data_IF_045788832225
#
_entry.id   IF_045788832225
#
_cell.length_a   1.000
_cell.length_b   1.000
_cell.length_c   1.000
_cell.angle_alpha   90.00
_cell.angle_beta   90.00
_cell.angle_gamma   90.00
#
_symmetry.space_group_name_H-M   'P 1'
#
loop_
_entity.id
_entity.type
_entity.pdbx_description
1 polymer ?
#
# COMPACT_ATOMS: atom_id res chain seq x y z
N UNK A 1 17.17 -18.04 11.33
CA UNK A 1 15.82 -17.33 10.14
C UNK A 1 16.55 -17.97 8.57
N UNK A 2 15.48 -17.90 7.80
CA UNK A 2 15.47 -18.66 6.41
C UNK A 2 16.33 -17.66 5.22
N UNK A 3 17.41 -17.81 4.90
CA UNK A 3 18.49 -17.05 3.55
C UNK A 3 18.75 -17.75 2.39
N UNK A 4 18.16 -19.19 2.10
CA UNK A 4 18.62 -19.76 1.20
C UNK A 4 18.43 -19.12 -0.31
N UNK A 5 19.36 -19.48 -1.35
CA UNK A 5 19.44 -19.02 -2.49
C UNK A 5 17.80 -19.47 -3.15
N UNK A 6 17.14 -18.86 -3.48
CA UNK A 6 15.94 -19.41 -4.17
C UNK A 6 15.94 -18.27 -5.86
N UNK A 7 17.24 -17.97 -5.95
CA UNK A 7 16.91 -17.11 -7.17
C UNK A 7 16.44 -18.21 -8.84
N UNK A 8 16.83 -19.35 -8.51
CA UNK A 8 16.66 -20.79 -9.71
C UNK A 8 15.42 -21.26 -9.31
N UNK A 9 14.43 -20.79 -8.47
CA UNK A 9 13.37 -21.97 -8.39
C UNK A 9 12.03 -21.49 -9.05
N UNK A 10 11.80 -22.35 -10.20
CA UNK A 10 10.32 -22.02 -11.17
C UNK A 10 9.06 -21.92 -10.14
N UNK A 11 8.83 -20.50 -10.34
CA UNK A 11 7.47 -20.35 -9.40
C UNK A 11 6.67 -20.04 -10.26
N UNK A 12 6.69 -20.25 -11.66
CA UNK A 12 5.91 -19.88 -12.55
C UNK A 12 4.22 -20.44 -12.61
N UNK A 13 4.23 -21.48 -12.06
CA UNK A 13 2.63 -22.31 -11.85
C UNK A 13 2.44 -21.80 -10.21
N UNK A 14 3.12 -20.63 -9.66
CA UNK A 14 2.30 -20.35 -8.19
C UNK A 14 1.20 -19.09 -8.75
N UNK A 15 0.45 -19.63 -7.31
CA UNK A 15 -0.87 -18.22 -7.61
C UNK A 15 -1.52 -18.14 -6.30
N UNK A 16 -0.46 -17.99 -5.23
CA UNK A 16 -0.29 -17.64 -3.91
C UNK A 16 1.21 -17.47 -3.42
N UNK A 17 1.72 -16.57 -3.05
CA UNK A 17 2.64 -15.87 -2.11
C UNK A 17 2.89 -15.74 -0.51
N UNK A 18 1.14 -15.74 -0.67
CA UNK A 18 1.22 -15.27 0.96
C UNK A 18 1.91 -15.49 1.63
N UNK A 19 2.25 -14.35 3.11
CA UNK A 19 2.87 -15.26 3.74
C UNK A 19 4.71 -15.44 3.92
N UNK A 20 4.94 -15.50 2.34
CA UNK A 20 6.03 -16.43 1.88
C UNK A 20 7.45 -16.08 2.88
N UNK A 21 7.59 -14.44 3.29
CA UNK A 21 8.73 -14.33 3.54
C UNK A 21 8.27 -13.57 5.00
N UNK A 22 6.79 -13.74 5.42
CA UNK A 22 6.52 -12.43 6.79
C UNK A 22 7.21 -13.45 7.76
N UNK A 23 7.77 -12.47 8.73
CA UNK A 23 8.29 -12.45 10.13
C UNK A 23 9.93 -13.08 9.46
N UNK A 24 10.29 -12.59 8.63
CA UNK A 24 11.75 -13.76 8.07
C UNK A 24 12.56 -12.72 7.63
N UNK A 25 13.96 -13.17 8.01
CA UNK A 25 15.27 -12.32 7.75
C UNK A 25 15.46 -12.83 6.52
N UNK A 26 15.08 -12.78 5.47
CA UNK A 26 15.23 -12.89 3.86
C UNK A 26 15.77 -12.15 3.52
N UNK A 27 16.74 -11.94 2.61
CA UNK A 27 17.73 -10.96 2.13
C UNK A 27 18.50 -11.33 0.32
N UNK A 28 17.79 -12.79 0.26
CA UNK A 28 18.08 -13.30 -0.82
C UNK A 28 17.41 -13.26 -2.32
N UNK A 29 17.98 -12.79 -3.47
CA UNK A 29 17.41 -12.64 -5.03
C UNK A 29 16.41 -13.28 -5.03
N UNK A 30 16.04 -12.55 -5.71
CA UNK A 30 14.17 -13.30 -6.22
C UNK A 30 13.97 -12.28 -7.71
N UNK A 31 14.79 -11.75 -7.82
CA UNK A 31 14.48 -10.69 -9.61
C UNK A 31 14.00 -11.51 -10.30
N UNK A 32 14.59 -12.53 -10.79
CA UNK A 32 14.38 -13.82 -12.06
C UNK A 32 12.71 -14.21 -12.01
N UNK A 33 12.25 -14.54 -10.90
CA UNK A 33 10.81 -15.09 -10.18
C UNK A 33 10.03 -14.62 -11.48
N UNK A 34 9.04 -15.57 -11.97
CA UNK A 34 7.96 -15.68 -13.50
C UNK A 34 7.24 -15.69 -12.23
N UNK A 35 6.22 -14.05 -11.84
CA UNK A 35 5.05 -14.18 -11.37
C UNK A 35 4.33 -13.83 -11.86
N UNK A 36 4.26 -13.92 -12.76
CA UNK A 36 2.78 -14.03 -13.80
C UNK A 36 1.60 -14.57 -13.19
N UNK A 37 1.51 -15.66 -12.74
CA UNK A 37 0.10 -16.42 -12.22
C UNK A 37 -0.10 -16.22 -10.76
N UNK A 38 0.27 -15.24 -10.54
CA UNK A 38 0.50 -15.18 -8.41
C UNK A 38 -0.80 -14.15 -8.63
N UNK A 39 -1.76 -14.44 -7.73
CA UNK A 39 -3.05 -13.83 -7.68
C UNK A 39 -3.03 -13.59 -6.17
N UNK A 40 -2.48 -13.69 -5.22
CA UNK A 40 -2.50 -13.24 -3.55
C UNK A 40 -0.62 -12.92 -3.52
N UNK A 41 -0.21 -11.83 -3.06
CA UNK A 41 0.63 -11.51 -2.26
C UNK A 41 0.78 -11.04 -1.15
N UNK A 42 -0.18 -11.31 -0.41
CA UNK A 42 -0.58 -10.86 0.86
C UNK A 42 0.30 -11.02 1.52
N UNK A 43 1.03 -10.35 2.58
CA UNK A 43 1.70 -10.22 3.63
C UNK A 43 3.06 -10.98 3.34
N UNK A 44 3.47 -10.78 1.99
CA UNK A 44 4.40 -11.67 1.61
C UNK A 44 5.98 -11.22 2.50
N UNK A 45 6.02 -10.10 2.71
CA UNK A 45 7.13 -8.99 3.06
C UNK A 45 7.05 -8.96 4.56
N UNK A 46 5.38 -9.19 5.15
CA UNK A 46 5.90 -8.43 6.57
C UNK A 46 6.62 -8.95 7.45
N UNK A 47 7.27 -7.60 8.33
CA UNK A 47 7.79 -7.45 9.23
C UNK A 47 9.14 -8.49 8.59
N UNK A 48 9.78 -8.32 7.62
CA UNK A 48 11.02 -8.59 6.69
C UNK A 48 11.72 -7.47 6.45
N UNK A 49 13.03 -7.36 6.85
CA UNK A 49 14.29 -6.53 6.17
C UNK A 49 14.27 -6.44 4.38
N UNK A 50 13.49 -7.01 4.11
CA UNK A 50 13.68 -7.46 2.37
C UNK A 50 13.32 -6.38 1.88
N UNK A 51 14.60 -5.90 1.33
CA UNK A 51 14.28 -4.44 -0.11
C UNK A 51 15.60 -5.13 -1.05
N UNK A 52 15.16 -5.95 -1.61
CA UNK A 52 15.68 -6.86 -3.03
C UNK A 52 14.52 -5.72 -4.50
N UNK A 53 15.65 -6.27 -5.52
CA UNK A 53 14.74 -5.60 -6.92
C UNK A 53 13.91 -6.76 -7.06
N UNK A 54 12.73 -6.12 -7.20
CA UNK A 54 11.33 -6.95 -7.79
C UNK A 54 10.65 -5.90 -8.88
N UNK A 55 11.36 -5.08 -9.75
CA UNK A 55 11.11 -3.85 -10.50
C UNK A 55 10.49 -4.76 -11.37
N UNK A 56 11.21 -5.67 -11.67
CA UNK A 56 10.71 -6.97 -13.02
C UNK A 56 9.48 -7.68 -13.10
N UNK A 57 9.02 -7.89 -12.08
CA UNK A 57 7.49 -8.59 -11.67
C UNK A 57 6.46 -8.00 -12.41
N UNK A 58 5.86 -9.53 -13.00
CA UNK A 58 4.91 -9.41 -13.47
C UNK A 58 3.57 -9.64 -12.69
N UNK A 59 2.95 -8.22 -11.91
CA UNK A 59 1.59 -8.31 -11.21
C UNK A 59 0.45 -8.08 -11.79
N UNK A 60 0.10 -8.29 -13.10
CA UNK A 60 -1.13 -7.88 -13.58
C UNK A 60 -2.57 -8.96 -13.25
N UNK A 61 -1.97 -10.09 -13.04
CA UNK A 61 -3.02 -10.82 -12.24
C UNK A 61 -3.31 -10.87 -10.60
N UNK A 62 -2.38 -10.56 -9.54
CA UNK A 62 -2.71 -9.97 -8.41
C UNK A 62 -4.14 -9.20 -8.31
N UNK A 63 -4.68 -9.88 -7.63
CA UNK A 63 -6.02 -9.36 -6.33
C UNK A 63 -5.81 -8.71 -5.51
N UNK A 64 -4.85 -8.96 -4.53
CA UNK A 64 -4.64 -8.53 -3.22
C UNK A 64 -3.28 -8.47 -3.17
N UNK A 65 -2.82 -7.22 -2.63
CA UNK A 65 -1.46 -6.90 -1.87
C UNK A 65 -1.82 -6.59 -0.62
N UNK A 66 -2.46 -6.75 0.29
CA UNK A 66 -2.72 -6.77 1.32
C UNK A 66 -1.32 -6.75 2.33
N UNK A 67 -1.32 -6.06 3.13
CA UNK A 67 -0.12 -6.03 4.13
C UNK A 67 1.39 -6.50 3.23
N UNK A 68 1.37 -6.27 2.32
CA UNK A 68 2.51 -6.91 1.23
C UNK A 68 4.05 -6.21 1.48
N UNK A 69 4.06 -5.50 2.36
CA UNK A 69 5.15 -4.88 2.82
C UNK A 69 5.20 -4.23 4.39
N UNK A 70 3.97 -4.55 4.36
CA UNK A 70 3.46 -4.04 6.50
C UNK A 70 4.90 -3.98 7.30
N UNK A 71 5.15 -3.61 7.91
CA UNK A 71 6.73 -2.96 8.94
C UNK A 71 7.55 -3.66 8.38
N UNK A 72 8.08 -3.45 6.72
CA UNK A 72 9.29 -3.48 6.16
C UNK A 72 10.18 -2.68 6.06
N UNK A 73 10.11 -2.00 6.76
CA UNK A 73 11.31 -0.85 7.69
C UNK A 73 12.28 -0.39 6.81
N UNK A 74 13.04 -1.29 6.00
CA UNK A 74 14.09 -0.73 5.26
C UNK A 74 13.45 -1.21 3.34
N UNK A 75 12.48 -1.73 3.07
CA UNK A 75 11.66 -1.60 1.50
C UNK A 75 11.95 -0.27 1.41
N UNK A 76 12.96 0.13 -0.09
CA UNK A 76 12.38 1.32 -1.26
C UNK A 76 12.76 0.82 -2.62
N UNK A 77 12.47 0.18 -2.79
CA UNK A 77 12.45 -0.67 -4.26
C UNK A 77 11.54 -0.12 -5.53
N UNK A 78 12.46 -0.05 -6.40
CA UNK A 78 11.56 0.83 -7.64
C UNK A 78 9.79 -0.30 -7.76
N UNK A 79 8.88 -0.05 -7.65
CA UNK A 79 8.13 -0.76 -8.06
C UNK A 79 7.03 0.34 -8.95
N UNK A 80 7.42 1.58 -9.62
CA UNK A 80 6.25 2.19 -10.40
C UNK A 80 6.18 1.55 -11.52
N UNK A 81 6.46 1.02 -12.04
CA UNK A 81 6.24 0.47 -13.09
C UNK A 81 5.22 -1.10 -13.03
N UNK A 82 4.74 -1.54 -11.83
CA UNK A 82 3.78 -2.35 -12.27
C UNK A 82 2.59 -1.93 -12.14
N UNK A 83 2.08 -3.16 -12.88
CA UNK A 83 0.35 -2.83 -13.53
C UNK A 83 -0.21 -3.43 -12.13
N UNK A 84 -0.98 -2.46 -11.58
CA UNK A 84 -1.68 -2.72 -10.37
C UNK A 84 -3.38 -2.99 -10.80
N UNK A 85 -3.42 -2.29 -12.15
CA UNK A 85 -5.45 -2.04 -12.59
C UNK A 85 -5.75 -3.54 -12.05
N UNK A 86 -5.68 -4.57 -11.79
CA UNK A 86 -6.53 -6.02 -11.60
C UNK A 86 -6.34 -5.83 -9.92
N UNK A 87 -5.88 -5.38 -8.92
CA UNK A 87 -5.49 -5.24 -7.78
C UNK A 87 -7.01 -4.67 -7.22
N UNK A 88 -7.29 -5.63 -6.16
CA UNK A 88 -8.95 -4.91 -5.12
C UNK A 88 -8.08 -4.77 -4.02
N UNK A 89 -7.13 -5.42 -3.14
CA UNK A 89 -7.05 -5.24 -1.84
C UNK A 89 -5.54 -4.43 -1.82
N UNK A 90 -5.23 -3.67 -1.11
CA UNK A 90 -4.48 -2.72 -0.79
C UNK A 90 -4.28 -2.63 0.67
N UNK A 91 -5.00 -3.13 1.69
CA UNK A 91 -5.09 -2.25 2.53
C UNK A 91 -3.78 -2.75 3.36
N UNK A 92 -3.34 -1.57 4.12
CA UNK A 92 -2.05 -2.22 4.74
C UNK A 92 -0.55 -2.14 4.20
N UNK A 93 -0.44 -2.03 2.70
CA UNK A 93 0.77 -2.57 1.68
C UNK A 93 1.67 -1.93 2.38
N UNK A 94 1.72 -0.56 2.79
CA UNK A 94 3.07 -0.11 3.13
C UNK A 94 2.84 0.52 4.54
N UNK A 95 1.90 -0.20 5.22
CA UNK A 95 2.14 0.06 7.01
C UNK A 95 3.01 0.18 7.44
N UNK A 96 3.79 0.99 8.28
CA UNK A 96 5.18 1.20 9.10
C UNK A 96 6.37 1.38 8.31
N UNK A 97 6.15 1.08 6.52
CA UNK A 97 7.43 1.55 5.77
C UNK A 97 8.07 2.66 6.20
N UNK A 98 9.32 2.69 6.30
CA UNK A 98 10.17 4.13 7.33
C UNK A 98 10.82 4.82 6.20
N UNK A 99 11.07 4.44 5.24
CA UNK A 99 12.21 5.07 3.83
C UNK A 99 11.59 4.86 2.68
N UNK A 100 10.07 3.73 2.82
CA UNK A 100 9.40 3.87 1.09
C UNK A 100 8.73 5.49 0.83
N UNK A 101 9.66 5.85 -0.23
CA UNK A 101 8.50 7.01 -0.71
C UNK A 101 8.75 7.13 -2.46
N UNK A 102 8.36 6.37 -3.29
CA UNK A 102 8.88 6.17 -4.57
C UNK A 102 7.41 6.49 -5.04
N UNK A 103 7.75 6.92 -6.50
CA UNK A 103 6.64 7.57 -7.38
C UNK A 103 5.81 6.51 -7.90
N UNK A 104 4.43 6.60 -6.91
CA UNK A 104 3.65 5.53 -7.44
C UNK A 104 2.35 6.27 -8.28
N UNK A 105 2.15 7.29 -8.86
CA UNK A 105 1.01 7.89 -9.37
C UNK A 105 0.64 7.71 -10.85
N UNK A 106 1.74 6.80 -11.58
CA UNK A 106 1.25 6.36 -12.48
C UNK A 106 0.53 4.79 -12.37
N UNK A 107 0.17 4.62 -11.10
CA UNK A 107 -0.55 3.18 -10.96
C UNK A 107 -1.79 3.28 -11.33
N UNK A 108 -2.91 2.51 -12.16
CA UNK A 108 -4.35 2.46 -12.00
C UNK A 108 -4.84 1.66 -11.14
N UNK A 109 -5.11 2.34 -10.16
CA UNK A 109 -6.11 1.94 -9.23
C UNK A 109 -7.63 1.49 -9.40
N UNK A 110 -7.85 1.94 -10.40
CA UNK A 110 -9.53 1.65 -10.71
C UNK A 110 -10.14 0.41 -10.05
N UNK A 111 -9.62 -0.53 -9.86
CA UNK A 111 -10.10 -1.65 -9.41
C UNK A 111 -10.39 -2.15 -8.02
N UNK A 112 -9.40 -1.17 -7.15
CA UNK A 112 -9.11 -1.48 -5.72
C UNK A 112 -10.28 -0.61 -4.86
N UNK A 113 -10.54 -1.57 -4.41
CA UNK A 113 -12.19 -1.76 -3.29
C UNK A 113 -11.69 -1.26 -1.85
N UNK A 114 -10.31 -1.38 -1.15
CA UNK A 114 -9.56 -1.31 0.07
C UNK A 114 -8.42 -1.02 -0.05
N UNK A 115 -7.87 0.42 0.70
CA UNK A 115 -7.19 0.98 0.62
C UNK A 115 -6.48 1.46 2.32
N UNK A 116 -7.54 0.82 3.56
CA UNK A 116 -7.26 1.16 4.67
C UNK A 116 -5.93 0.85 4.97
N UNK A 117 -5.70 1.90 5.89
CA UNK A 117 -4.23 1.40 6.77
C UNK A 117 -3.05 1.74 5.53
N UNK A 118 -3.02 1.82 4.45
CA UNK A 118 -1.95 1.17 3.21
C UNK A 118 -0.41 2.70 3.43
N UNK A 119 -0.46 3.49 3.70
CA UNK A 119 0.59 4.12 4.16
C UNK A 119 0.52 4.92 5.52
N UNK A 120 -0.12 3.88 6.43
CA UNK A 120 -0.09 4.28 8.30
C UNK A 120 1.29 4.48 8.42
N UNK A 121 1.87 5.06 9.45
CA UNK A 121 2.99 4.99 10.06
C UNK A 121 4.09 5.00 9.04
N UNK A 122 4.20 5.69 7.79
CA UNK A 122 4.89 5.68 6.36
C UNK A 122 5.72 7.13 5.97
N UNK A 123 6.69 6.90 5.68
CA UNK A 123 7.40 7.91 5.03
C UNK A 123 7.36 8.39 3.84
N UNK A 124 5.71 7.43 3.52
CA UNK A 124 5.27 8.14 2.11
C UNK A 124 4.63 9.69 2.28
N UNK A 125 5.35 10.60 0.91
CA UNK A 125 4.71 11.56 0.31
C UNK A 125 4.83 11.81 -0.52
N UNK A 126 4.81 11.22 -1.55
CA UNK A 126 4.97 11.08 -3.17
C UNK A 126 3.43 11.58 -3.45
N UNK A 127 3.44 12.60 -4.62
CA UNK A 127 1.90 12.95 -5.09
C UNK A 127 0.96 11.42 -5.66
N UNK A 128 -0.35 11.22 -5.13
CA UNK A 128 -1.73 10.97 -5.97
C UNK A 128 -2.68 11.03 -6.34
N UNK A 129 -2.67 12.13 -7.00
CA UNK A 129 -3.63 13.17 -7.38
C UNK A 129 -3.93 12.44 -8.35
N UNK A 130 -3.18 11.85 -9.30
CA UNK A 130 -4.03 11.08 -10.64
C UNK A 130 -4.29 9.47 -10.52
N UNK A 131 -4.87 8.86 -9.04
CA UNK A 131 -5.04 7.28 -8.49
C UNK A 131 -6.47 7.66 -8.76
N UNK A 132 -7.85 6.73 -9.54
CA UNK A 132 -8.78 6.48 -9.34
C UNK A 132 -9.70 5.52 -8.60
N UNK A 133 -9.81 6.54 -7.23
CA UNK A 133 -10.28 5.99 -5.88
C UNK A 133 -11.70 5.81 -6.06
N UNK A 134 -12.84 6.01 -6.88
CA UNK A 134 -13.58 5.75 -7.30
C UNK A 134 -14.94 4.89 -6.99
N UNK A 135 -14.25 3.56 -6.72
CA UNK A 135 -14.40 1.84 -6.08
C UNK A 135 -14.06 1.93 -4.86
N UNK A 136 -13.03 2.57 -4.13
CA UNK A 136 -12.37 2.84 -2.51
C UNK A 136 -13.25 2.66 -1.80
N UNK A 137 -13.94 1.97 -0.73
CA UNK A 137 -14.89 1.70 0.23
C UNK A 137 -14.52 2.34 1.46
N UNK A 138 -12.83 1.51 1.57
CA UNK A 138 -12.16 1.67 2.95
C UNK A 138 -11.00 2.84 2.75
N UNK A 139 -11.15 3.65 3.44
CA UNK A 139 -9.36 4.98 3.30
C UNK A 139 -9.63 4.60 4.82
N UNK A 140 -9.75 3.90 5.43
CA UNK A 140 -9.58 3.93 7.66
C UNK A 140 -8.38 4.06 7.89
N UNK A 141 -7.85 5.28 8.16
CA UNK A 141 -6.26 5.39 8.78
C UNK A 141 -5.40 5.05 7.70
N UNK A 142 -5.66 5.47 6.16
CA UNK A 142 -4.69 5.28 5.15
C UNK A 142 -3.29 6.11 5.54
N UNK A 143 -3.78 7.32 6.04
CA UNK A 143 -2.09 8.12 5.85
C UNK A 143 -1.88 8.37 7.49
N UNK A 144 -3.30 8.06 8.45
CA UNK A 144 -2.36 7.98 9.98
C UNK A 144 -1.11 7.81 10.35
N UNK A 145 -0.72 8.55 11.03
CA UNK A 145 0.76 8.95 11.73
C UNK A 145 2.13 9.21 10.92
N UNK A 146 1.61 9.58 9.48
CA UNK A 146 2.84 9.98 8.20
C UNK A 146 2.54 11.12 8.29
N UNK A 147 3.29 11.78 7.47
CA UNK A 147 3.69 13.13 6.84
C UNK A 147 3.09 13.56 4.72
N UNK A 148 1.88 12.76 4.81
CA UNK A 148 1.17 12.68 3.47
C UNK A 148 0.79 14.23 3.84
N UNK A 149 1.20 15.04 2.73
CA UNK A 149 0.89 16.17 2.80
C UNK A 149 0.43 16.67 0.98
N UNK A 150 0.05 15.57 -0.16
CA UNK A 150 0.14 16.08 -1.33
C UNK A 150 -1.45 15.91 -1.73
N UNK A 151 -1.55 17.20 -2.66
CA UNK A 151 -3.04 17.44 -2.80
C UNK A 151 -3.83 15.84 -3.26
N UNK A 152 -4.84 15.71 -2.99
CA UNK A 152 -6.00 14.61 -3.41
C UNK A 152 -7.56 15.50 -3.06
N UNK A 153 -7.53 16.66 -3.43
CA UNK A 153 -8.68 17.38 -3.44
C UNK A 153 -9.46 16.65 -5.20
N UNK A 154 -9.15 16.39 -5.84
CA UNK A 154 -9.60 15.89 -7.31
C UNK A 154 -10.13 14.44 -7.16
N UNK A 155 -9.71 13.84 -5.70
CA UNK A 155 -10.52 12.35 -5.64
C UNK A 155 -11.72 11.94 -5.62
N UNK A 156 -12.03 11.53 -6.60
CA UNK A 156 -14.27 10.75 -6.41
C UNK A 156 -13.59 9.96 -5.30
N UNK A 157 -14.50 10.64 -4.10
CA UNK A 157 -14.62 9.78 -2.97
C UNK A 157 -15.91 9.25 -3.04
N UNK A 158 -17.14 9.09 -3.67
CA UNK A 158 -18.33 8.63 -3.34
C UNK A 158 -18.60 7.70 -3.16
N UNK A 159 -17.78 6.59 -3.21
CA UNK A 159 -17.96 5.04 -3.07
C UNK A 159 -17.84 4.92 -1.10
N UNK A 160 -17.14 5.31 -0.59
CA UNK A 160 -16.05 5.70 0.71
C UNK A 160 -17.48 5.30 1.21
N UNK A 161 -17.52 4.43 1.86
CA UNK A 161 -18.23 3.85 3.93
C UNK A 161 -17.27 4.27 5.28
N UNK A 162 -16.02 4.18 4.60
CA UNK A 162 -15.26 4.43 6.03
C UNK A 162 -13.88 5.65 5.82
N UNK A 163 -14.39 6.42 6.34
CA UNK A 163 -12.95 6.97 6.67
C UNK A 163 -12.13 7.43 7.84
N UNK A 164 -12.19 6.92 8.91
CA UNK A 164 -12.42 6.67 10.57
C UNK A 164 -10.43 7.02 10.49
N UNK A 165 -10.40 7.90 11.09
CA UNK A 165 -8.84 7.92 11.08
C UNK A 165 -7.42 8.66 10.14
N UNK A 166 -8.41 8.68 8.99
CA UNK A 166 -8.14 8.71 7.40
C UNK A 166 -6.58 9.28 7.95
N UNK A 167 -6.94 10.51 8.08
CA UNK A 167 -5.25 11.72 8.90
C UNK A 167 -5.09 11.83 10.25
N UNK A 168 -5.05 10.84 11.07
CA UNK A 168 -5.49 10.46 12.46
C UNK A 168 -3.47 11.07 12.41
N UNK A 169 -3.11 12.15 13.43
CA UNK A 169 -1.70 12.55 13.72
C UNK A 169 -1.03 12.90 12.62
N UNK A 170 -1.70 13.34 11.53
CA UNK A 170 -1.01 13.18 10.17
C UNK A 170 -0.50 15.04 10.02
N UNK A 171 0.13 15.08 9.23
CA UNK A 171 0.32 16.68 8.31
C UNK A 171 -0.57 17.12 7.27
N UNK A 172 -1.32 16.76 7.08
CA UNK A 172 -2.20 16.63 5.99
C UNK A 172 -3.12 18.01 5.82
N UNK A 173 -2.85 19.12 4.89
CA UNK A 173 -3.41 20.49 4.92
C UNK A 173 -4.37 20.74 3.63
N UNK A 174 -4.87 20.01 2.88
CA UNK A 174 -5.37 20.24 1.66
C UNK A 174 -6.41 20.11 1.54
N UNK A 175 -7.22 21.12 0.62
CA UNK A 175 -8.98 21.14 0.49
C UNK A 175 -9.45 19.99 -0.17
N UNK A 176 -10.39 19.50 0.99
CA UNK A 176 -11.43 18.19 0.41
C UNK A 176 -12.82 18.92 0.78
N UNK A 177 -12.94 20.04 0.84
CA UNK A 177 -14.39 20.70 1.21
C UNK A 177 -15.54 20.40 0.14
N UNK A 178 -14.80 19.89 -0.99
CA UNK A 178 -15.78 19.20 -2.31
C UNK A 178 -15.62 17.75 -3.01
N UNK A 179 -15.50 17.08 -1.67
CA UNK A 179 -15.61 16.12 -1.30
C UNK A 179 -16.86 15.56 -1.40
N UNK A 180 -17.23 14.07 -2.02
CA UNK A 180 -18.95 13.52 -1.83
C UNK A 180 -19.43 12.67 -1.22
N UNK A 181 -19.08 12.89 0.43
CA UNK A 181 -19.46 12.25 1.33
C UNK A 181 -20.17 11.38 2.21
N UNK A 182 -21.52 11.65 1.22
CA UNK A 182 -23.07 10.95 1.83
C UNK A 182 -22.98 9.68 1.85
N UNK A 183 -22.24 8.47 1.54
CA UNK A 183 -22.03 7.06 1.99
C UNK A 183 -20.87 7.03 2.71
N UNK A 184 -20.53 7.80 3.53
CA UNK A 184 -19.17 7.42 4.83
C UNK A 184 -20.40 7.26 6.33
N UNK A 185 -20.09 6.43 6.57
CA UNK A 185 -20.66 5.77 7.57
C UNK A 185 -19.86 6.52 9.21
N UNK A 186 -18.57 5.94 8.74
CA UNK A 186 -17.32 6.80 10.07
C UNK A 186 -17.05 7.60 9.61
N UNK A 187 -16.38 8.52 9.89
CA UNK A 187 -15.20 9.24 10.00
C UNK A 187 -14.69 9.91 11.48
N UNK A 188 -14.42 8.72 12.57
CA UNK A 188 -14.10 8.81 14.01
C UNK A 188 -12.36 9.30 13.81
N UNK A 189 -11.87 10.43 14.44
CA UNK A 189 -10.99 10.72 14.14
C UNK A 189 -10.35 11.27 13.30
N UNK A 190 -10.89 11.28 12.21
CA UNK A 190 -10.31 11.21 10.57
C UNK A 190 -9.29 12.86 10.66
N UNK A 191 -9.54 13.40 11.51
CA UNK A 191 -8.37 14.68 11.93
C UNK A 191 -7.73 15.02 12.55
N UNK A 192 -8.45 14.23 14.02
CA UNK A 192 -7.78 14.57 15.37
C UNK A 192 -6.36 14.09 15.47
N UNK A 193 -6.00 15.06 16.00
CA UNK A 193 -4.15 15.28 16.50
C UNK A 193 -3.73 15.27 18.01
N UNK A 194 -3.24 14.75 18.46
CA UNK A 194 -2.80 14.89 19.76
C UNK A 194 -2.33 16.42 20.08
N UNK A 195 -3.30 16.52 21.09
CA UNK A 195 -3.06 17.97 21.40
C UNK A 195 -2.06 17.67 22.77
N UNK A 196 -0.87 16.47 22.86
CA UNK A 196 0.02 16.62 23.77
C UNK A 196 0.60 17.88 24.42
N UNK A 197 0.14 17.82 26.11
CA UNK A 197 0.53 19.03 26.85
C UNK A 197 1.62 19.23 26.42
N UNK A 198 1.93 20.90 25.91
CA UNK A 198 3.23 21.32 25.83
C UNK A 198 4.06 21.30 27.83
#
# INVERSE_FOLDING_TARGET
PFNGNLLQWDVSRVTSMERMFDASGFLGDISLWNTANVQSMAYMFQESPFNGDISGWDVRNARSMRGMFESCTQFNGDISGWDVSGVLDMNSMFHGTKVFNRALNNWNTRACTDMGNMFRNSAFNCPLDRWNVARVKDFSGMFSHGHFGQDIAAWDVSSATDMSGMFYFGAFDSDVSQWNVRRVDDFSGMFAEYSGLH
#
